data_IF_552354572702
#
_entry.id   IF_552354572702
#
_cell.length_a   1.000
_cell.length_b   1.000
_cell.length_c   1.000
_cell.angle_alpha   90.00
_cell.angle_beta   90.00
_cell.angle_gamma   90.00
#
_symmetry.space_group_name_H-M   'P 1'
#
loop_
_entity.id
_entity.type
_entity.pdbx_description
1 polymer ?
#
# COMPACT_ATOMS: atom_id res chain seq x y z
N UNK A 1 29.98 -5.15 -3.84
CA UNK A 1 28.77 -4.98 -4.92
C UNK A 1 27.56 -5.72 -4.03
N UNK A 2 26.23 -4.83 -4.02
CA UNK A 2 25.01 -5.19 -3.38
C UNK A 2 24.29 -5.68 -5.14
N UNK A 3 24.14 -7.01 -4.83
CA UNK A 3 23.32 -7.84 -6.00
C UNK A 3 22.11 -6.81 -6.09
N UNK A 4 21.79 -6.31 -7.49
CA UNK A 4 20.72 -5.86 -8.40
C UNK A 4 19.46 -6.19 -6.94
N UNK A 5 18.77 -5.73 -5.91
CA UNK A 5 17.72 -6.27 -5.96
C UNK A 5 16.69 -6.11 -7.58
N UNK A 6 16.31 -7.33 -8.04
CA UNK A 6 15.88 -7.72 -8.89
C UNK A 6 14.24 -6.84 -8.62
N UNK A 7 13.77 -6.26 -9.78
CA UNK A 7 12.65 -5.37 -9.33
C UNK A 7 11.70 -5.75 -8.40
N UNK A 8 11.64 -5.97 -7.20
CA UNK A 8 10.39 -6.60 -6.27
C UNK A 8 9.47 -5.69 -6.46
N UNK A 9 8.50 -5.62 -6.95
CA UNK A 9 7.17 -4.65 -6.50
C UNK A 9 7.12 -4.12 -5.16
N UNK A 10 6.65 -3.05 -4.48
CA UNK A 10 6.23 -2.53 -2.99
C UNK A 10 5.27 -3.72 -2.91
N UNK A 11 4.08 -4.43 -3.31
CA UNK A 11 3.37 -4.76 -3.12
C UNK A 11 4.24 -6.37 -2.61
N UNK A 12 5.05 -6.65 -3.51
CA UNK A 12 5.56 -8.31 -3.26
C UNK A 12 6.93 -7.97 -1.87
N UNK A 13 7.37 -7.11 -1.58
CA UNK A 13 8.10 -6.69 -0.25
C UNK A 13 6.71 -6.39 1.13
N UNK A 14 5.92 -6.08 0.74
CA UNK A 14 4.60 -6.16 1.87
C UNK A 14 4.19 -7.77 1.69
N UNK A 15 4.00 -8.55 0.84
CA UNK A 15 3.93 -9.88 1.26
C UNK A 15 4.94 -10.75 1.66
N UNK A 16 6.35 -10.31 1.68
CA UNK A 16 7.34 -11.02 2.00
C UNK A 16 7.09 -10.75 3.45
N UNK A 17 6.75 -9.76 3.67
CA UNK A 17 7.03 -8.59 5.05
C UNK A 17 5.90 -9.11 5.97
N UNK A 18 4.38 -9.73 5.46
CA UNK A 18 3.18 -10.23 6.12
C UNK A 18 3.46 -11.74 6.52
N UNK A 19 3.76 -12.59 5.13
CA UNK A 19 4.16 -13.74 5.16
C UNK A 19 5.35 -14.48 6.30
N UNK A 20 6.49 -13.77 6.87
CA UNK A 20 7.29 -13.48 7.57
C UNK A 20 6.73 -13.33 8.90
N UNK A 21 6.08 -12.26 9.07
CA UNK A 21 5.40 -12.01 9.93
C UNK A 21 4.03 -13.14 10.74
N UNK A 22 4.24 -14.10 10.07
CA UNK A 22 3.17 -15.32 10.50
C UNK A 22 1.20 -15.07 10.15
N UNK A 23 1.29 -13.60 9.46
CA UNK A 23 -0.54 -13.77 9.17
C UNK A 23 -0.66 -15.10 8.38
N UNK A 24 -2.11 -14.91 8.65
CA UNK A 24 -3.04 -15.96 7.68
C UNK A 24 -2.61 -15.72 6.58
N UNK A 25 -2.30 -17.24 5.75
CA UNK A 25 -1.43 -16.52 4.44
C UNK A 25 -3.27 -16.50 3.31
N UNK A 26 -4.66 -16.72 3.81
CA UNK A 26 -5.28 -16.07 3.42
C UNK A 26 -5.53 -14.37 3.22
N UNK A 27 -5.23 -13.71 4.51
CA UNK A 27 -4.84 -12.17 4.89
C UNK A 27 -4.12 -11.62 4.29
N UNK A 28 -2.78 -12.58 3.86
CA UNK A 28 -1.55 -11.44 3.58
C UNK A 28 -2.06 -10.58 2.01
N UNK A 29 -2.49 -11.11 1.08
CA UNK A 29 -2.64 -9.96 0.12
C UNK A 29 -3.37 -8.54 0.49
N UNK A 30 -4.65 -8.87 1.11
CA UNK A 30 -5.50 -7.89 1.87
C UNK A 30 -4.29 -6.74 2.42
N UNK A 31 -4.05 -7.40 3.57
CA UNK A 31 -2.69 -6.74 4.74
C UNK A 31 -1.55 -5.80 3.31
N UNK A 32 -1.16 -6.46 2.23
CA UNK A 32 -0.33 -6.05 1.20
C UNK A 32 -1.11 -4.59 0.82
N UNK A 33 -1.99 -5.11 0.26
CA UNK A 33 -2.82 -4.07 -0.56
C UNK A 33 -3.39 -2.67 0.52
N UNK A 34 -3.73 -3.07 1.72
CA UNK A 34 -4.09 -1.60 3.01
C UNK A 34 -2.60 -1.45 3.38
N UNK A 35 -1.65 -1.84 3.56
CA UNK A 35 -0.49 -1.02 3.35
C UNK A 35 -0.08 -0.39 2.41
N UNK A 36 -0.06 -0.04 1.03
CA UNK A 36 -0.12 0.36 -0.11
C UNK A 36 -0.79 1.53 0.24
N UNK A 37 -1.58 1.00 0.11
CA UNK A 37 -2.76 2.49 0.26
C UNK A 37 -3.27 3.45 1.06
N UNK A 38 -2.78 2.67 2.56
CA UNK A 38 -2.22 3.71 3.62
C UNK A 38 -0.42 4.63 3.42
N UNK A 39 0.11 4.08 2.67
CA UNK A 39 1.45 4.96 2.21
C UNK A 39 1.01 5.60 1.12
N UNK A 40 0.26 5.40 0.54
CA UNK A 40 -0.20 6.24 -0.99
C UNK A 40 -0.94 7.11 -0.19
N UNK A 41 -2.14 6.87 0.42
CA UNK A 41 -2.56 8.48 1.21
C UNK A 41 -1.82 8.95 1.74
N UNK A 42 -0.71 8.73 2.51
CA UNK A 42 0.34 9.16 3.04
C UNK A 42 0.91 10.46 2.16
N UNK A 43 1.59 9.86 1.26
CA UNK A 43 2.10 10.49 0.05
C UNK A 43 1.22 11.64 -0.78
N UNK A 44 -0.37 11.12 -0.74
CA UNK A 44 -0.96 11.86 -1.14
C UNK A 44 -1.14 13.47 -0.64
N UNK A 45 -1.24 13.31 0.42
CA UNK A 45 -1.39 14.17 1.85
C UNK A 45 0.01 15.09 1.32
N UNK A 46 1.34 15.02 1.87
CA UNK A 46 2.24 15.40 1.40
C UNK A 46 1.99 16.29 0.09
N UNK A 47 2.44 15.55 -1.02
CA UNK A 47 1.99 16.55 -2.11
C UNK A 47 1.04 17.35 -2.10
N UNK A 48 -0.23 17.43 -1.82
CA UNK A 48 -0.98 18.78 -1.33
C UNK A 48 -0.49 19.64 -0.32
N UNK A 49 0.68 19.33 0.43
CA UNK A 49 1.05 20.43 1.26
C UNK A 49 2.28 21.32 1.08
N UNK A 50 2.54 20.81 -0.10
CA UNK A 50 3.75 21.13 -1.16
C UNK A 50 3.06 22.08 -2.32
N UNK A 51 1.83 21.84 -2.28
CA UNK A 51 0.86 22.45 -3.57
C UNK A 51 0.93 21.13 -4.98
N UNK A 52 1.02 20.15 -4.79
CA UNK A 52 0.86 19.53 -5.93
C UNK A 52 -0.17 18.85 -6.06
N UNK A 53 -1.29 19.50 -6.31
CA UNK A 53 -3.00 18.96 -6.06
C UNK A 53 -2.81 17.70 -7.65
N UNK A 54 -2.49 17.68 -8.51
CA UNK A 54 -2.59 17.26 -9.25
C UNK A 54 -2.09 15.46 -8.96
N UNK A 55 -0.29 15.76 -9.21
CA UNK A 55 -0.11 14.45 -8.31
C UNK A 55 -0.47 13.65 -7.53
N UNK A 56 -1.00 14.56 -6.57
CA UNK A 56 -1.57 13.96 -5.60
C UNK A 56 -2.87 13.01 -5.65
N UNK A 57 -3.60 13.86 -6.92
CA UNK A 57 -4.93 13.05 -7.04
C UNK A 57 -4.43 11.28 -8.13
N UNK A 58 -2.92 11.65 -8.59
CA UNK A 58 -2.88 10.12 -9.27
C UNK A 58 -2.53 9.71 -8.66
N UNK A 59 -2.03 9.96 -7.28
CA UNK A 59 -1.69 8.71 -5.95
C UNK A 59 -2.53 8.36 -4.99
N UNK A 60 -3.42 9.08 -4.91
CA UNK A 60 -4.45 9.13 -3.81
C UNK A 60 -5.57 7.41 -4.32
N UNK A 61 -5.16 6.71 -3.26
CA UNK A 61 -5.96 5.43 -3.89
C UNK A 61 -7.45 5.50 -3.35
N UNK A 62 -8.24 4.76 -4.70
CA UNK A 62 -9.86 5.08 -4.41
C UNK A 62 -10.28 4.64 -3.22
N UNK A 63 -11.27 5.39 -2.69
CA UNK A 63 -11.29 5.39 -1.07
C UNK A 63 -12.16 3.98 -1.27
N UNK A 64 -12.94 3.60 -2.18
CA UNK A 64 -13.98 2.28 -2.37
C UNK A 64 -13.06 1.15 -1.78
N UNK A 65 -11.86 1.33 -2.36
CA UNK A 65 -10.87 0.21 -2.44
C UNK A 65 -10.31 -0.21 -1.19
N UNK A 66 -9.63 0.87 -0.16
CA UNK A 66 -9.67 1.20 1.32
C UNK A 66 -11.04 0.52 1.97
N UNK A 67 -12.25 0.50 1.87
CA UNK A 67 -12.98 -0.16 2.77
C UNK A 67 -13.09 -1.42 2.36
N UNK A 68 -13.45 -2.20 1.15
CA UNK A 68 -13.49 -3.18 1.24
C UNK A 68 -12.52 -3.72 1.36
N UNK A 69 -10.69 -3.67 1.62
CA UNK A 69 -9.71 -4.57 2.38
C UNK A 69 -10.27 -4.39 4.07
N UNK A 70 -10.52 -3.74 4.56
CA UNK A 70 -11.22 -3.77 5.88
C UNK A 70 -12.07 -4.22 6.53
N UNK A 71 -13.02 -4.55 5.21
CA UNK A 71 -14.13 -5.10 5.55
C UNK A 71 -15.65 -4.16 5.93
N UNK A 72 -16.50 -4.60 5.36
CA UNK A 72 -17.59 -3.72 6.33
C UNK A 72 -17.89 -3.97 7.63
N UNK A 73 -17.68 -3.23 8.75
CA UNK A 73 -17.72 -3.06 9.73
C UNK A 73 -19.24 -3.81 10.34
N UNK A 74 -19.79 -5.06 10.79
CA UNK A 74 -20.58 -5.91 11.08
C UNK A 74 -20.27 -6.67 12.15
#
# INVERSE_FOLDING_TARGET
MLEPEEERSAWQRAVDLFENAGVRPDLVPTYADALLALRDTEIAAKLRAAGHEQAAALIQPDPDFIDAAWGEDR
#
